data_IF_167482706163
#
_entry.id   IF_167482706163
#
_cell.length_a   1.000
_cell.length_b   1.000
_cell.length_c   1.000
_cell.angle_alpha   90.00
_cell.angle_beta   90.00
_cell.angle_gamma   90.00
#
_symmetry.space_group_name_H-M   'P 1'
#
loop_
_entity.id
_entity.type
_entity.pdbx_description
1 polymer ?
#
# COMPACT_ATOMS: atom_id res chain seq x y z
N UNK A 1 24.22 31.62 -49.47
CA UNK A 1 23.05 32.21 -49.04
C UNK A 1 22.16 30.93 -48.08
N UNK A 2 22.30 29.75 -48.75
CA UNK A 2 21.90 28.50 -47.50
C UNK A 2 22.61 28.37 -46.24
N UNK A 3 23.42 28.47 -46.05
CA UNK A 3 23.83 28.48 -44.37
C UNK A 3 22.99 29.82 -43.11
N UNK A 4 23.11 30.47 -44.02
CA UNK A 4 22.55 32.05 -43.35
C UNK A 4 21.28 31.87 -42.97
N UNK A 5 20.64 31.24 -43.68
CA UNK A 5 18.77 31.40 -43.32
C UNK A 5 18.80 30.25 -42.47
N UNK A 6 19.75 29.26 -42.51
CA UNK A 6 19.58 28.07 -41.50
C UNK A 6 19.94 28.80 -39.74
N UNK A 7 21.22 29.62 -39.87
CA UNK A 7 21.14 30.29 -38.52
C UNK A 7 20.44 30.90 -38.22
N UNK A 8 19.43 32.28 -38.70
CA UNK A 8 18.90 32.70 -38.27
C UNK A 8 17.67 32.01 -38.23
N UNK A 9 17.02 30.88 -38.67
CA UNK A 9 16.07 30.22 -37.99
C UNK A 9 16.40 29.16 -36.76
N UNK A 10 17.69 28.99 -36.67
CA UNK A 10 17.76 28.16 -35.24
C UNK A 10 18.23 29.29 -34.19
N UNK A 11 18.54 30.79 -34.26
CA UNK A 11 18.58 32.34 -33.60
C UNK A 11 17.11 32.11 -32.91
N UNK A 12 16.07 32.69 -34.60
CA UNK A 12 14.62 32.47 -33.60
C UNK A 12 14.02 31.49 -33.21
N UNK A 13 14.83 30.22 -33.44
CA UNK A 13 13.71 29.02 -32.45
C UNK A 13 14.51 29.14 -31.11
N UNK A 14 15.81 29.78 -30.45
CA UNK A 14 16.37 29.83 -29.48
C UNK A 14 16.15 30.80 -28.89
N UNK A 15 15.38 32.30 -29.62
CA UNK A 15 14.54 33.28 -28.92
C UNK A 15 13.55 32.98 -28.30
N UNK A 16 12.93 31.94 -29.31
CA UNK A 16 11.46 31.81 -28.70
C UNK A 16 11.77 30.90 -27.49
N UNK A 17 12.34 29.83 -27.10
CA UNK A 17 12.29 28.87 -26.42
C UNK A 17 13.27 29.71 -24.87
N UNK A 18 13.45 30.95 -24.94
CA UNK A 18 14.10 32.21 -23.95
C UNK A 18 12.99 33.31 -23.65
N UNK A 19 11.18 33.17 -24.02
CA UNK A 19 10.41 33.92 -23.72
C UNK A 19 9.36 32.88 -22.65
N UNK A 20 9.60 31.92 -22.61
CA UNK A 20 8.42 30.98 -21.61
C UNK A 20 9.44 30.36 -21.13
N UNK A 21 10.53 31.16 -20.36
CA UNK A 21 10.39 31.09 -18.66
C UNK A 21 9.53 31.70 -17.52
N UNK A 22 8.24 31.93 -18.03
CA UNK A 22 7.52 32.71 -16.62
C UNK A 22 7.56 31.10 -15.63
N UNK A 23 8.86 31.80 -14.84
CA UNK A 23 8.81 30.25 -13.43
C UNK A 23 7.65 31.15 -12.81
N UNK A 24 6.47 30.27 -13.22
CA UNK A 24 5.34 31.00 -12.20
C UNK A 24 5.94 30.05 -10.88
N UNK A 25 6.04 31.10 -9.67
CA UNK A 25 6.53 30.89 -8.41
C UNK A 25 4.77 30.23 -7.88
N UNK A 26 4.59 29.34 -8.26
CA UNK A 26 3.93 28.63 -6.91
C UNK A 26 3.95 28.94 -5.79
N UNK A 27 3.43 29.75 -4.98
CA UNK A 27 3.35 29.44 -3.37
C UNK A 27 3.05 28.39 -2.98
N UNK A 28 3.83 27.59 -2.91
CA UNK A 28 3.80 26.69 -2.34
C UNK A 28 3.05 26.53 -0.91
N UNK A 29 2.38 27.50 -0.49
CA UNK A 29 2.05 27.21 1.00
C UNK A 29 0.52 27.90 0.72
N UNK A 30 0.20 28.52 -0.44
CA UNK A 30 -1.38 28.59 -0.64
C UNK A 30 -1.72 27.90 -1.80
N UNK A 31 -0.90 26.79 -2.30
CA UNK A 31 -1.56 25.24 -3.18
C UNK A 31 -1.45 23.97 -1.81
N UNK A 32 -0.81 24.21 -0.70
CA UNK A 32 -1.12 23.11 -0.13
C UNK A 32 -2.36 23.58 1.21
N UNK A 33 -2.33 25.11 1.48
CA UNK A 33 -3.71 25.44 1.99
C UNK A 33 -4.73 24.95 1.64
N UNK A 34 -5.31 25.46 -0.33
CA UNK A 34 -6.19 25.14 -0.72
C UNK A 34 -6.20 23.74 -1.60
N UNK A 35 -5.25 22.82 -0.98
CA UNK A 35 -5.54 21.67 -0.94
C UNK A 35 -5.76 21.12 0.31
N UNK A 36 -5.58 21.37 1.37
CA UNK A 36 -6.32 20.71 2.67
C UNK A 36 -7.49 21.30 3.13
N UNK A 37 -8.04 22.45 2.50
CA UNK A 37 -9.22 22.98 2.52
C UNK A 37 -10.47 21.72 1.95
N UNK A 38 -10.23 21.28 1.06
CA UNK A 38 -10.85 20.78 0.07
C UNK A 38 -10.85 19.15 0.42
N UNK A 39 -10.29 18.63 1.68
CA UNK A 39 -10.27 17.09 2.06
C UNK A 39 -11.82 16.61 2.51
N UNK A 40 -12.35 15.49 2.27
CA UNK A 40 -13.59 15.07 3.05
C UNK A 40 -13.19 13.75 3.48
N UNK A 41 -13.62 13.57 4.65
CA UNK A 41 -13.08 12.41 5.35
C UNK A 41 -14.24 11.32 4.96
N UNK A 42 -13.93 10.39 3.98
CA UNK A 42 -15.02 9.87 3.44
C UNK A 42 -15.01 8.03 3.81
N UNK A 43 -13.65 7.79 4.56
CA UNK A 43 -13.48 6.74 5.43
C UNK A 43 -12.72 6.29 6.89
N UNK A 44 -12.89 5.78 7.56
CA UNK A 44 -11.52 5.41 8.39
C UNK A 44 -11.98 4.42 9.61
N UNK A 45 -11.00 3.99 9.95
CA UNK A 45 -10.98 3.16 11.11
C UNK A 45 -10.02 3.27 12.38
N UNK A 46 -10.58 3.44 12.90
CA UNK A 46 -9.46 3.46 14.23
C UNK A 46 -8.94 2.47 15.38
N UNK A 47 -9.62 1.68 14.90
CA UNK A 47 -9.87 0.34 15.61
C UNK A 47 -10.17 0.08 17.80
N UNK A 48 -11.02 0.89 17.68
CA UNK A 48 -11.66 1.42 19.05
C UNK A 48 -12.58 0.57 19.54
N UNK A 49 -12.92 -0.43 18.55
CA UNK A 49 -13.19 -1.58 19.19
C UNK A 49 -13.20 -2.90 19.60
N UNK A 50 -13.38 -3.50 20.40
CA UNK A 50 -12.49 -4.92 20.54
C UNK A 50 -12.35 -6.01 19.74
N UNK A 51 -12.91 -5.65 18.85
CA UNK A 51 -12.91 -6.86 17.65
C UNK A 51 -12.68 -6.20 16.53
N UNK A 52 -12.09 -6.48 14.76
CA UNK A 52 -11.76 -6.26 14.04
C UNK A 52 -13.29 -5.98 13.14
N UNK A 53 -13.63 -4.96 12.54
CA UNK A 53 -14.75 -4.99 12.03
C UNK A 53 -15.04 -5.51 10.79
N UNK A 54 -15.93 -6.48 10.39
CA UNK A 54 -16.00 -7.27 9.61
C UNK A 54 -17.10 -6.61 8.30
N UNK A 55 -17.66 -5.70 8.50
CA UNK A 55 -18.22 -4.42 7.72
C UNK A 55 -16.87 -4.15 6.97
N UNK A 56 -15.89 -3.58 7.23
CA UNK A 56 -14.67 -2.98 6.73
C UNK A 56 -13.59 -4.01 6.30
N UNK A 57 -13.48 -5.24 6.91
CA UNK A 57 -12.33 -5.90 6.60
C UNK A 57 -12.60 -7.42 6.32
N UNK A 58 -11.85 -8.10 5.84
CA UNK A 58 -11.46 -9.40 5.52
C UNK A 58 -10.60 -9.83 6.36
N UNK A 59 -10.43 -11.13 7.34
CA UNK A 59 -9.30 -11.36 8.02
C UNK A 59 -8.86 -12.84 6.99
N UNK A 60 -7.76 -12.65 6.27
CA UNK A 60 -7.22 -13.94 5.23
C UNK A 60 -6.53 -15.39 5.70
N UNK A 61 -7.05 -16.18 5.17
CA UNK A 61 -6.47 -17.55 5.70
C UNK A 61 -5.81 -17.91 4.56
N UNK A 62 -4.63 -17.92 4.03
CA UNK A 62 -3.50 -18.21 3.45
C UNK A 62 -2.68 -19.40 3.88
N UNK A 63 -2.76 -20.53 3.23
CA UNK A 63 -1.11 -21.39 3.40
C UNK A 63 0.06 -20.89 3.23
N UNK A 64 1.61 -21.48 3.76
CA UNK A 64 2.84 -21.01 3.48
C UNK A 64 3.15 -21.07 1.82
N UNK A 65 3.82 -20.19 1.25
CA UNK A 65 3.86 -20.41 -0.07
C UNK A 65 2.62 -19.75 -1.11
N UNK A 66 1.53 -19.14 -0.69
CA UNK A 66 0.68 -18.89 -1.72
C UNK A 66 0.72 -17.75 -2.74
N UNK A 67 1.46 -16.75 -2.29
CA UNK A 67 2.28 -15.64 -2.99
C UNK A 67 3.69 -15.84 -2.43
N UNK A 68 4.71 -14.87 -3.20
CA UNK A 68 5.95 -14.57 -3.02
C UNK A 68 6.77 -15.66 -2.98
N UNK A 69 6.29 -16.91 -2.38
CA UNK A 69 7.37 -17.90 -1.35
C UNK A 69 7.28 -17.43 0.21
N UNK A 70 6.08 -16.79 0.66
CA UNK A 70 6.27 -16.65 2.14
C UNK A 70 6.37 -17.82 2.80
N UNK A 71 7.32 -17.72 4.00
CA UNK A 71 7.07 -18.85 5.13
C UNK A 71 5.63 -18.67 5.87
N UNK A 72 5.33 -18.20 5.73
CA UNK A 72 4.16 -17.84 6.72
C UNK A 72 2.85 -18.28 6.38
N UNK A 73 1.91 -18.59 6.94
CA UNK A 73 0.69 -18.70 6.91
C UNK A 73 0.01 -17.77 7.65
N UNK A 74 -1.17 -17.45 6.95
CA UNK A 74 -2.23 -16.07 7.31
C UNK A 74 -2.99 -16.80 8.06
N UNK A 75 -3.41 -16.01 9.04
CA UNK A 75 -4.37 -16.96 10.01
C UNK A 75 -5.54 -15.52 10.17
N UNK A 76 -6.74 -16.00 10.36
CA UNK A 76 -7.86 -15.38 10.99
C UNK A 76 -7.97 -15.30 12.33
N UNK A 77 -7.18 -15.44 12.96
CA UNK A 77 -7.21 -16.17 14.77
C UNK A 77 -6.50 -14.61 15.32
N UNK A 78 -7.64 -14.50 16.48
CA UNK A 78 -7.10 -13.42 17.60
C UNK A 78 -5.55 -13.22 18.13
N UNK A 79 -4.92 -14.02 18.15
CA UNK A 79 -3.43 -14.37 18.16
C UNK A 79 -2.88 -13.38 17.26
N UNK A 80 -2.89 -13.58 16.08
CA UNK A 80 -2.29 -13.17 14.78
C UNK A 80 -3.14 -11.87 14.36
N UNK A 81 -4.20 -11.64 14.85
CA UNK A 81 -5.55 -10.64 13.89
C UNK A 81 -6.28 -9.80 15.41
N UNK A 82 -5.60 -8.75 15.74
CA UNK A 82 -7.15 -8.51 16.97
C UNK A 82 -6.75 -6.49 17.39
N UNK A 83 -7.76 -6.08 17.65
CA UNK A 83 -7.46 -4.91 18.31
C UNK A 83 -6.66 -4.62 19.84
N UNK A 84 -5.78 -3.39 20.42
CA UNK A 84 -5.65 -3.26 21.29
C UNK A 84 -4.80 -1.71 21.58
N UNK A 85 -5.78 -1.48 22.46
CA UNK A 85 -5.66 0.09 23.05
C UNK A 85 -6.01 1.09 21.81
N UNK A 86 -7.25 0.99 21.40
CA UNK A 86 -7.21 1.77 19.89
C UNK A 86 -6.37 1.64 18.70
N UNK A 87 -5.98 0.36 18.39
CA UNK A 87 -5.11 -0.42 17.42
C UNK A 87 -5.38 -1.64 16.76
N UNK A 88 -4.91 -1.65 15.54
CA UNK A 88 -4.91 -2.83 14.98
C UNK A 88 -3.61 -3.49 15.34
N UNK A 89 -3.69 -4.43 15.59
CA UNK A 89 -2.23 -5.58 15.71
C UNK A 89 -2.15 -6.49 14.56
N UNK A 90 -0.96 -6.36 13.89
CA UNK A 90 -0.90 -7.89 13.15
C UNK A 90 0.15 -8.31 13.99
N UNK A 91 0.34 -9.51 14.38
CA UNK A 91 1.42 -10.17 14.97
C UNK A 91 1.93 -11.61 14.32
N UNK A 92 3.00 -11.60 14.26
CA UNK A 92 3.57 -12.41 13.17
C UNK A 92 4.00 -13.63 14.42
N UNK A 93 4.34 -15.11 14.20
CA UNK A 93 4.46 -15.18 15.77
C UNK A 93 5.13 -16.89 14.84
N UNK A 94 6.34 -17.61 15.90
CA UNK A 94 6.91 -18.78 15.68
C UNK A 94 6.07 -19.82 16.34
N UNK A 95 5.15 -20.36 15.42
CA UNK A 95 4.39 -21.68 16.24
C UNK A 95 4.95 -23.34 15.14
N UNK A 96 6.03 -23.72 15.69
CA UNK A 96 6.12 -25.29 14.69
C UNK A 96 5.16 -26.37 14.85
N UNK A 97 5.20 -26.57 13.67
CA UNK A 97 4.25 -27.71 13.31
C UNK A 97 2.85 -26.85 13.89
N UNK A 98 2.63 -26.23 13.37
CA UNK A 98 0.71 -25.43 13.17
C UNK A 98 0.32 -25.76 12.17
N UNK A 99 -0.84 -26.81 12.45
CA UNK A 99 -1.61 -27.23 11.43
C UNK A 99 -2.77 -26.68 11.05
N UNK A 100 -3.89 -25.89 10.15
CA UNK A 100 -4.83 -25.56 10.04
C UNK A 100 -5.04 -26.21 8.40
N UNK A 101 -6.24 -25.32 7.99
CA UNK A 101 -7.00 -25.22 6.12
C UNK A 101 -6.81 -23.82 5.90
N UNK A 102 -6.49 -23.67 4.65
CA UNK A 102 -7.03 -22.38 4.17
C UNK A 102 -8.33 -22.14 3.19
N UNK A 103 -8.39 -21.64 3.29
CA UNK A 103 -9.85 -20.50 2.63
C UNK A 103 -10.81 -21.81 1.73
N UNK A 104 -9.72 -21.97 1.04
CA UNK A 104 -10.13 -23.38 0.30
C UNK A 104 -10.36 -25.00 0.69
N UNK A 105 -9.76 -25.05 1.87
CA UNK A 105 -9.96 -26.44 2.60
C UNK A 105 -9.08 -27.24 2.34
N UNK A 106 -7.85 -26.92 1.94
CA UNK A 106 -6.32 -27.64 1.76
C UNK A 106 -5.94 -27.30 2.89
N UNK A 107 -5.56 -28.43 3.77
CA UNK A 107 -4.62 -29.17 4.61
C UNK A 107 -3.36 -28.59 4.94
N UNK A 108 -2.56 -27.54 5.53
CA UNK A 108 -1.61 -27.88 5.59
C UNK A 108 -0.94 -27.09 7.23
N UNK A 109 0.52 -27.81 7.14
CA UNK A 109 1.46 -27.30 7.95
C UNK A 109 2.56 -25.81 7.93
N UNK A 110 2.84 -25.56 8.91
CA UNK A 110 3.46 -23.76 8.95
C UNK A 110 4.37 -23.86 10.37
N UNK A 111 5.69 -23.02 9.94
CA UNK A 111 6.46 -23.16 11.48
C UNK A 111 5.99 -21.81 11.91
N UNK A 112 5.20 -21.18 11.05
CA UNK A 112 5.24 -19.44 11.12
C UNK A 112 4.36 -19.29 10.70
N UNK A 113 3.08 -18.27 11.63
CA UNK A 113 1.93 -17.74 11.75
C UNK A 113 1.34 -15.85 11.49
N UNK A 114 0.88 -15.41 10.63
CA UNK A 114 1.07 -13.57 10.62
C UNK A 114 -0.41 -13.79 10.67
N UNK A 115 -0.65 -12.49 10.04
CA UNK A 115 -2.08 -12.07 9.94
C UNK A 115 -1.91 -11.06 8.42
N UNK A 116 -3.32 -11.01 7.73
CA UNK A 116 -3.39 -10.10 6.76
C UNK A 116 -4.92 -9.71 6.51
N UNK A 117 -5.26 -8.35 6.05
CA UNK A 117 -6.20 -8.03 6.27
C UNK A 117 -6.32 -7.25 4.84
N UNK A 118 -7.77 -7.51 4.15
CA UNK A 118 -8.00 -6.56 2.94
C UNK A 118 -9.45 -5.97 3.08
N UNK A 119 -9.74 -4.77 2.42
CA UNK A 119 -11.16 -4.44 2.13
C UNK A 119 -11.96 -4.86 0.75
N UNK A 120 -11.31 -5.88 0.00
CA UNK A 120 -12.35 -6.51 -0.68
C UNK A 120 -13.45 -6.91 -1.20
N UNK A 121 -13.92 -6.26 -2.03
CA UNK A 121 -15.82 -6.58 -2.13
C UNK A 121 -16.18 -5.79 -0.69
N UNK A 122 -15.51 -4.79 0.07
CA UNK A 122 -16.56 -3.95 0.96
C UNK A 122 -16.17 -2.61 1.02
N UNK A 123 -14.86 -2.09 0.32
CA UNK A 123 -14.15 -0.36 0.02
C UNK A 123 -13.23 -0.50 -0.74
N UNK A 124 -13.87 0.24 -1.53
CA UNK A 124 -12.31 1.00 -2.44
C UNK A 124 -12.36 2.29 -3.52
N UNK A 125 -11.31 2.71 -3.32
CA UNK A 125 -11.38 4.32 -3.83
C UNK A 125 -10.55 4.31 -5.09
N UNK A 126 -11.18 5.49 -5.95
CA UNK A 126 -10.40 5.56 -7.38
C UNK A 126 -9.59 6.34 -7.27
N UNK A 127 -9.89 8.00 -6.24
CA UNK A 127 -8.93 8.81 -5.63
C UNK A 127 -8.89 9.30 -4.51
N UNK A 128 -8.19 9.64 -3.98
CA UNK A 128 -8.20 10.19 -2.32
C UNK A 128 -6.61 10.27 -1.73
N UNK A 129 -6.99 10.89 -0.70
CA UNK A 129 -5.83 10.50 0.19
C UNK A 129 -5.82 9.83 1.69
N UNK A 130 -4.73 9.04 1.44
CA UNK A 130 -4.65 7.96 2.50
C UNK A 130 -3.32 8.04 3.73
N UNK A 131 -4.14 8.37 4.77
CA UNK A 131 -3.17 8.73 5.96
C UNK A 131 -3.33 7.53 7.09
N UNK A 132 -2.10 7.50 7.27
CA UNK A 132 -1.73 5.79 7.99
C UNK A 132 -1.03 5.69 8.72
N UNK A 133 -1.52 5.52 10.51
CA UNK A 133 -0.57 5.76 11.34
C UNK A 133 -0.37 4.39 11.81
N UNK A 134 1.26 3.93 11.55
CA UNK A 134 1.61 2.50 11.66
C UNK A 134 2.92 2.40 12.85
N UNK A 135 3.09 1.42 13.03
CA UNK A 135 4.20 1.39 13.99
C UNK A 135 4.94 -0.21 13.33
N UNK A 136 6.33 0.08 12.77
CA UNK A 136 6.44 -1.05 11.84
C UNK A 136 7.32 -1.70 12.98
N UNK A 137 6.97 -3.38 12.74
CA UNK A 137 8.27 -4.60 13.50
C UNK A 137 9.58 -3.98 13.06
N UNK A 138 10.42 -4.83 13.93
CA UNK A 138 12.24 -4.64 13.85
C UNK A 138 12.34 -6.16 13.68
N UNK A 139 13.38 -6.35 12.75
CA UNK A 139 14.04 -7.35 12.61
C UNK A 139 14.24 -8.41 11.41
N UNK A 140 15.61 -9.45 10.95
CA UNK A 140 15.88 -9.69 9.98
C UNK A 140 14.32 -10.82 9.95
N UNK A 141 13.92 -10.80 8.62
CA UNK A 141 12.76 -11.50 8.16
C UNK A 141 11.29 -11.02 8.22
N UNK A 142 10.85 -9.99 8.97
CA UNK A 142 9.77 -8.87 8.66
C UNK A 142 9.78 -8.19 7.14
N UNK A 143 8.79 -8.37 6.75
CA UNK A 143 8.04 -7.60 5.72
C UNK A 143 6.46 -7.25 5.80
N UNK A 144 6.57 -6.10 6.57
CA UNK A 144 5.38 -5.24 6.99
C UNK A 144 4.98 -4.68 5.29
N UNK A 145 3.84 -4.74 5.02
CA UNK A 145 3.45 -3.77 3.94
C UNK A 145 1.63 -3.21 4.07
N UNK A 146 1.95 -2.01 3.40
CA UNK A 146 0.44 -1.18 3.20
C UNK A 146 0.15 -1.10 1.69
N UNK A 147 -0.73 -1.54 1.03
CA UNK A 147 -1.05 -1.65 -0.26
C UNK A 147 -1.89 -1.81 -0.77
N UNK A 148 -2.31 -1.19 -2.09
CA UNK A 148 -3.64 -1.31 -2.45
C UNK A 148 -3.34 -1.91 -3.89
N UNK A 149 -4.54 -3.32 -4.34
CA UNK A 149 -4.84 -3.60 -5.94
C UNK A 149 -5.84 -2.84 -6.05
N UNK A 150 -6.08 -2.86 -7.81
CA UNK A 150 -7.06 -2.73 -8.45
C UNK A 150 -8.58 -3.70 -8.27
N UNK A 151 -9.36 -3.24 -7.94
CA UNK A 151 -10.99 -4.43 -8.30
C UNK A 151 -11.13 -5.23 -8.99
N UNK A 152 -10.17 -4.93 -9.66
CA UNK A 152 -10.39 -5.96 -11.36
C UNK A 152 -9.22 -7.11 -11.06
N UNK A 153 -8.64 -7.20 -9.79
CA UNK A 153 -7.61 -8.58 -10.06
C UNK A 153 -8.16 -9.16 -9.83
N UNK A 154 -9.63 -10.19 -9.73
CA UNK A 154 -10.56 -11.56 -10.00
C UNK A 154 -10.20 -11.55 -11.37
N UNK A 155 -10.47 -10.58 -12.51
CA UNK A 155 -10.74 -10.69 -14.07
C UNK A 155 -8.83 -10.36 -14.51
N UNK A 156 -8.47 -9.49 -14.45
CA UNK A 156 -7.05 -8.88 -15.30
C UNK A 156 -6.05 -10.00 -14.46
N UNK A 157 -6.24 -10.06 -13.18
CA UNK A 157 -5.14 -10.69 -12.67
C UNK A 157 -3.71 -9.75 -11.82
N UNK A 158 -2.90 -9.76 -11.56
CA UNK A 158 -2.04 -9.21 -11.04
C UNK A 158 -0.54 -9.83 -12.15
N UNK A 159 0.25 -8.22 -12.95
CA UNK A 159 0.09 -7.38 -12.53
C UNK A 159 -0.96 -6.37 -13.53
N UNK A 160 -1.29 -7.04 -13.98
CA UNK A 160 -2.20 -6.12 -14.87
C UNK A 160 -3.85 -5.29 -14.27
N UNK A 161 -3.73 -6.04 -13.02
CA UNK A 161 -4.66 -5.36 -12.17
C UNK A 161 -4.25 -3.45 -11.80
N UNK A 162 -2.86 -4.05 -11.77
CA UNK A 162 -2.33 -2.46 -10.80
C UNK A 162 -2.02 -2.76 -9.66
N UNK A 163 -0.90 -2.04 -9.23
CA UNK A 163 -0.59 -1.98 -7.36
C UNK A 163 -0.08 -0.79 -6.85
N UNK A 164 -0.48 -0.38 -5.90
CA UNK A 164 0.71 0.77 -5.19
C UNK A 164 0.56 0.34 -3.89
N UNK A 165 2.03 0.35 -3.52
CA UNK A 165 2.82 0.17 -2.22
C UNK A 165 2.75 1.99 -1.71
N UNK A 166 1.70 2.12 -0.92
CA UNK A 166 1.82 3.33 0.63
C UNK A 166 2.84 2.96 1.12
N UNK A 167 3.15 1.66 1.68
CA UNK A 167 4.39 1.70 2.61
C UNK A 167 4.74 -0.48 2.43
N UNK A 168 5.97 0.26 2.10
CA UNK A 168 6.72 -1.51 2.18
C UNK A 168 7.69 -1.45 2.76
N UNK A 169 8.57 -2.47 3.80
CA UNK A 169 9.88 -2.30 4.71
C UNK A 169 10.61 -3.91 4.42
N UNK A 170 11.37 -3.94 4.61
CA UNK A 170 11.85 -5.26 4.51
C UNK A 170 13.47 -5.20 5.22
N UNK A 171 12.86 -6.03 6.94
CA UNK A 171 13.22 -6.21 7.63
C UNK A 171 15.53 -6.29 7.78
N UNK A 172 15.86 -6.39 6.76
CA UNK A 172 17.56 -6.80 6.48
C UNK A 172 17.94 -5.91 6.38
N UNK A 173 17.42 -4.81 6.11
CA UNK A 173 17.92 -3.50 5.62
C UNK A 173 18.07 -2.54 6.73
N UNK A 174 19.14 -2.53 7.32
CA UNK A 174 19.83 -1.75 8.37
C UNK A 174 19.83 -0.02 7.93
N UNK A 175 18.16 0.35 8.30
CA UNK A 175 18.42 2.26 8.82
C UNK A 175 17.61 2.78 8.07
N UNK A 176 16.49 2.00 7.88
CA UNK A 176 15.28 2.50 7.08
C UNK A 176 13.94 2.82 7.91
#
# INVERSE_FOLDING_TARGET
>A
MKYLKKIILLMVFLILCLSCEKKIIVDNKSVEDSIIENWELVWSDDFDQNNIDDQKWNKLRWRPGWVNNEEQAYTNRDTNIFTRDGKLVIRALIEPGYVDTDYTGFEYNADFTSGRLNTAGKHSWTYGKFDIRAKLPTGKGSWPAIWMLGDNIATDGWPHCGEIDIMEHVGFEEGN
#
